data_IF_636760798858
#
_entry.id   IF_636760798858
#
_cell.length_a   1.000
_cell.length_b   1.000
_cell.length_c   1.000
_cell.angle_alpha   90.00
_cell.angle_beta   90.00
_cell.angle_gamma   90.00
#
_symmetry.space_group_name_H-M   'P 1'
#
loop_
_entity.id
_entity.type
_entity.pdbx_description
1 polymer ?
#
# COMPACT_ATOMS: atom_id res chain seq x y z
N UNK A 1 -5.08 -13.33 -18.61
CA UNK A 1 -6.13 -13.85 -18.11
C UNK A 1 -7.49 -12.97 -18.86
N UNK A 2 -8.53 -13.86 -18.81
CA UNK A 2 -9.47 -13.63 -19.83
C UNK A 2 -10.22 -12.06 -18.88
N UNK A 3 -10.78 -11.39 -20.09
CA UNK A 3 -12.14 -10.04 -18.99
C UNK A 3 -12.93 -10.64 -18.00
N UNK A 4 -13.47 -11.83 -18.42
CA UNK A 4 -14.44 -12.11 -17.97
C UNK A 4 -13.90 -13.08 -16.24
N UNK A 5 -12.61 -13.36 -16.23
CA UNK A 5 -11.61 -13.76 -14.73
C UNK A 5 -11.96 -12.17 -13.92
N UNK A 6 -11.35 -11.17 -14.57
CA UNK A 6 -11.14 -9.88 -13.75
C UNK A 6 -12.63 -9.15 -12.98
N UNK A 7 -13.80 -9.14 -14.38
CA UNK A 7 -15.03 -8.71 -13.89
C UNK A 7 -15.56 -9.83 -12.71
N UNK A 8 -14.99 -11.08 -12.76
CA UNK A 8 -15.61 -11.70 -11.57
C UNK A 8 -14.76 -11.43 -10.16
N UNK A 9 -13.72 -11.41 -10.22
CA UNK A 9 -12.57 -10.93 -8.58
C UNK A 9 -13.64 -9.50 -8.50
N UNK A 10 -13.54 -8.61 -9.50
CA UNK A 10 -14.16 -7.17 -9.29
C UNK A 10 -15.26 -7.30 -8.65
N UNK A 11 -16.40 -8.19 -9.05
CA UNK A 11 -17.59 -8.44 -8.47
C UNK A 11 -17.69 -8.67 -6.69
N UNK A 12 -16.47 -9.60 -6.79
CA UNK A 12 -16.64 -9.79 -5.11
C UNK A 12 -15.56 -8.67 -4.21
N UNK A 13 -15.18 -8.15 -4.50
CA UNK A 13 -14.36 -6.70 -3.80
C UNK A 13 -15.65 -5.35 -3.86
N UNK A 14 -16.44 -5.60 -4.49
CA UNK A 14 -17.82 -4.83 -4.59
C UNK A 14 -19.12 -5.31 -3.70
N UNK A 15 -18.82 -6.45 -3.61
CA UNK A 15 -19.45 -6.78 -2.54
C UNK A 15 -19.37 -6.48 -0.96
N UNK A 16 -20.12 -5.62 -0.67
CA UNK A 16 -20.76 -5.00 0.92
C UNK A 16 -20.10 -6.00 1.67
N UNK A 17 -20.40 -6.90 1.62
CA UNK A 17 -19.89 -8.19 2.67
C UNK A 17 -18.77 -8.50 2.57
N UNK A 18 -17.92 -8.33 1.19
CA UNK A 18 -16.56 -8.40 1.61
C UNK A 18 -15.85 -7.20 2.41
N UNK A 19 -16.44 -6.00 2.56
CA UNK A 19 -15.98 -5.06 3.55
C UNK A 19 -15.62 -5.89 5.09
N UNK A 20 -16.81 -6.57 5.32
CA UNK A 20 -17.43 -7.67 6.66
C UNK A 20 -15.98 -8.43 6.82
N UNK A 21 -16.15 -9.21 5.85
CA UNK A 21 -15.28 -10.36 5.69
C UNK A 21 -13.48 -9.69 6.11
N UNK A 22 -13.35 -8.29 5.62
CA UNK A 22 -12.18 -7.84 6.11
C UNK A 22 -11.71 -7.39 7.37
N UNK A 23 -12.77 -6.86 7.86
CA UNK A 23 -13.05 -6.46 9.11
C UNK A 23 -12.93 -7.23 9.86
N UNK A 24 -13.64 -8.52 9.81
CA UNK A 24 -13.29 -9.94 10.59
C UNK A 24 -11.95 -10.04 10.95
N UNK A 25 -11.54 -9.96 9.64
CA UNK A 25 -9.94 -10.74 9.49
C UNK A 25 -8.63 -9.29 10.08
N UNK A 26 -9.27 -8.32 11.10
CA UNK A 26 -8.76 -7.40 10.88
C UNK A 26 -8.01 -6.31 10.66
N UNK A 27 -8.75 -5.99 9.21
CA UNK A 27 -8.57 -5.19 8.53
C UNK A 27 -9.41 -3.98 7.71
N UNK A 28 -9.56 -3.05 8.06
CA UNK A 28 -10.88 -2.22 8.13
C UNK A 28 -10.54 -1.01 6.93
N UNK A 29 -11.38 -0.73 6.50
CA UNK A 29 -11.41 0.43 5.32
C UNK A 29 -11.68 2.04 6.03
N UNK A 30 -11.79 1.99 7.56
CA UNK A 30 -12.48 3.21 8.14
C UNK A 30 -11.33 3.08 8.84
N UNK A 31 -11.54 4.85 9.77
CA UNK A 31 -10.80 5.05 10.70
C UNK A 31 -11.06 4.52 12.15
N UNK A 32 -9.90 4.29 13.18
CA UNK A 32 -10.67 3.96 14.09
C UNK A 32 -11.22 5.23 14.93
N UNK A 33 -11.84 5.12 15.95
CA UNK A 33 -12.73 6.03 16.79
C UNK A 33 -11.22 7.08 17.37
N UNK A 34 -10.43 6.59 17.68
CA UNK A 34 -8.96 7.11 18.07
C UNK A 34 -8.85 8.17 16.51
N UNK A 35 -8.83 9.34 16.60
CA UNK A 35 -8.55 10.32 15.43
C UNK A 35 -7.07 10.17 15.05
N UNK A 36 -6.45 10.33 13.51
CA UNK A 36 -5.36 10.11 13.98
C UNK A 36 -4.57 11.19 14.86
N UNK A 37 -3.03 10.98 15.42
CA UNK A 37 -2.38 11.65 16.32
C UNK A 37 -1.88 12.48 15.26
N UNK A 38 -1.54 13.88 15.75
CA UNK A 38 -0.75 14.89 15.68
C UNK A 38 0.73 14.73 14.47
N UNK A 39 0.92 14.28 14.98
CA UNK A 39 2.92 13.59 13.77
C UNK A 39 1.91 13.11 12.42
N UNK A 40 1.26 12.16 12.47
CA UNK A 40 0.41 11.50 11.30
C UNK A 40 0.12 12.68 10.34
N UNK A 41 -0.95 13.87 11.14
CA UNK A 41 -1.41 14.74 10.40
C UNK A 41 -0.76 15.78 9.69
N UNK A 42 0.72 16.08 10.20
CA UNK A 42 2.19 16.88 9.86
C UNK A 42 2.89 15.93 8.73
N UNK A 43 2.91 14.39 8.66
CA UNK A 43 3.07 13.23 7.96
C UNK A 43 2.89 13.78 6.35
N UNK A 44 1.12 14.20 6.70
CA UNK A 44 0.31 13.95 5.71
C UNK A 44 0.29 15.30 4.90
N UNK A 45 0.69 16.19 6.17
CA UNK A 45 0.80 17.77 5.30
C UNK A 45 1.83 17.85 4.16
N UNK A 46 2.79 17.18 4.84
CA UNK A 46 4.47 17.68 4.75
C UNK A 46 4.10 16.63 3.24
N UNK A 47 3.93 15.59 2.93
CA UNK A 47 3.30 15.11 1.77
C UNK A 47 3.12 15.52 0.64
N UNK A 48 1.92 16.38 0.85
CA UNK A 48 1.27 16.72 -0.05
C UNK A 48 1.75 18.30 -0.48
N UNK A 49 2.68 19.00 0.43
CA UNK A 49 2.57 20.43 0.34
C UNK A 49 4.00 20.25 -0.40
N UNK A 50 5.53 19.10 -0.05
CA UNK A 50 6.67 19.35 -0.63
C UNK A 50 7.05 19.30 -1.74
N UNK A 51 7.68 20.64 -2.89
CA UNK A 51 7.15 20.57 -4.68
C UNK A 51 7.89 19.29 -4.56
N UNK A 52 7.88 18.84 -5.78
CA UNK A 52 8.26 17.62 -7.01
C UNK A 52 8.32 18.49 -8.12
N UNK A 53 9.36 18.36 -8.93
CA UNK A 53 9.19 18.05 -10.30
C UNK A 53 8.21 17.32 -10.91
N UNK A 54 7.52 18.21 -12.18
CA UNK A 54 6.43 17.67 -12.86
C UNK A 54 6.70 17.89 -14.17
N UNK A 55 6.06 16.42 -14.65
CA UNK A 55 6.44 16.15 -16.14
C UNK A 55 6.49 17.21 -17.18
N UNK A 56 7.11 17.56 -17.88
CA UNK A 56 7.34 19.19 -18.90
C UNK A 56 6.54 18.51 -19.86
N UNK A 57 6.18 17.78 -20.61
CA UNK A 57 4.99 16.99 -21.18
C UNK A 57 4.30 15.89 -20.87
N UNK A 58 2.83 16.78 -20.67
CA UNK A 58 2.04 15.74 -19.86
C UNK A 58 0.41 15.76 -20.43
N UNK A 59 -0.79 14.51 -20.74
CA UNK A 59 -1.92 14.91 -20.76
C UNK A 59 -2.61 15.70 -19.80
N UNK A 60 -2.01 16.02 -18.74
CA UNK A 60 -2.54 17.00 -17.82
C UNK A 60 -1.98 18.18 -18.15
N UNK A 61 -1.33 18.17 -19.23
CA UNK A 61 -1.18 19.88 -19.40
C UNK A 61 -2.54 20.67 -19.50
N UNK A 62 -2.56 21.88 -19.19
CA UNK A 62 -3.46 22.31 -19.05
C UNK A 62 -4.39 22.36 -20.62
N UNK A 63 -3.78 22.57 -22.18
CA UNK A 63 -4.60 22.42 -23.26
C UNK A 63 -4.88 21.08 -23.46
N UNK A 64 -4.38 19.83 -22.75
CA UNK A 64 -5.14 18.62 -23.08
C UNK A 64 -5.81 17.81 -21.81
N UNK A 65 -5.82 18.72 -20.40
CA UNK A 65 -6.37 17.85 -19.39
C UNK A 65 -7.77 17.56 -19.92
N UNK A 66 -8.70 18.43 -19.65
CA UNK A 66 -10.25 17.84 -19.92
C UNK A 66 -10.49 17.19 -20.76
N UNK A 67 -9.74 17.42 -22.17
CA UNK A 67 -9.92 16.34 -23.20
C UNK A 67 -9.08 14.90 -22.64
N UNK A 68 -8.27 14.93 -22.59
CA UNK A 68 -8.11 13.57 -22.13
C UNK A 68 -9.07 12.89 -20.79
N UNK A 69 -9.53 13.55 -19.62
CA UNK A 69 -10.40 12.81 -18.98
C UNK A 69 -11.85 12.67 -19.61
N UNK A 70 -12.31 13.41 -20.62
CA UNK A 70 -13.41 13.52 -21.61
C UNK A 70 -13.29 11.69 -22.40
N UNK A 71 -11.99 12.14 -23.02
CA UNK A 71 -11.55 10.51 -23.64
C UNK A 71 -11.80 9.09 -22.60
N UNK A 72 -11.95 9.21 -21.85
CA UNK A 72 -11.32 8.11 -21.05
C UNK A 72 -13.08 8.02 -20.20
N UNK A 73 -14.10 8.86 -20.16
CA UNK A 73 -15.11 8.01 -19.53
C UNK A 73 -15.90 7.26 -19.90
N UNK A 74 -15.92 6.60 -21.00
CA UNK A 74 -15.98 5.15 -21.39
C UNK A 74 -14.91 4.15 -21.53
N UNK A 75 -13.78 4.52 -20.63
CA UNK A 75 -12.63 3.81 -21.21
C UNK A 75 -12.68 2.81 -20.41
N UNK A 76 -12.01 1.37 -20.65
CA UNK A 76 -11.71 0.03 -19.71
C UNK A 76 -10.65 0.68 -18.71
N UNK A 77 -10.55 -0.40 -17.77
CA UNK A 77 -9.72 -0.04 -16.77
C UNK A 77 -8.05 0.39 -17.32
N UNK A 78 -7.73 -0.94 -18.08
CA UNK A 78 -6.51 -0.71 -19.31
C UNK A 78 -5.84 0.39 -19.84
N UNK A 79 -7.03 1.05 -20.20
CA UNK A 79 -6.99 2.10 -21.24
C UNK A 79 -6.86 3.36 -20.00
N UNK A 80 -7.56 3.36 -19.13
CA UNK A 80 -7.54 4.27 -17.69
C UNK A 80 -5.61 4.43 -17.30
N UNK A 81 -5.61 2.68 -16.83
CA UNK A 81 -4.34 2.57 -16.47
C UNK A 81 -3.12 3.21 -17.13
N UNK A 82 -3.11 2.54 -18.50
CA UNK A 82 -2.39 3.28 -19.82
C UNK A 82 -1.94 4.82 -19.42
N UNK A 83 -2.99 5.47 -19.71
CA UNK A 83 -3.09 6.76 -20.09
C UNK A 83 -3.08 7.80 -18.95
N UNK A 84 -3.26 7.35 -17.51
CA UNK A 84 -3.36 8.19 -16.47
C UNK A 84 -2.56 8.06 -15.21
N UNK A 85 -2.76 6.76 -15.37
CA UNK A 85 -2.20 6.15 -14.00
C UNK A 85 -0.85 6.38 -13.46
N UNK A 86 0.22 6.84 -14.41
CA UNK A 86 1.72 7.03 -14.22
C UNK A 86 1.29 8.64 -14.00
N UNK A 87 0.69 9.21 -14.41
CA UNK A 87 0.50 10.59 -14.18
C UNK A 87 -0.31 11.08 -12.36
N UNK A 88 -0.78 9.99 -11.81
CA UNK A 88 -1.22 10.00 -10.60
C UNK A 88 -0.45 8.92 -9.48
N UNK A 89 0.43 7.75 -10.50
CA UNK A 89 0.91 7.01 -9.11
C UNK A 89 2.00 6.47 -10.07
N UNK A 90 3.77 7.42 -10.29
CA UNK A 90 4.69 7.64 -11.20
C UNK A 90 5.04 6.19 -10.84
N UNK A 91 6.10 5.75 -12.09
CA UNK A 91 6.52 4.35 -11.51
C UNK A 91 7.90 4.59 -10.76
N UNK A 92 8.18 3.47 -9.70
CA UNK A 92 9.48 3.41 -8.64
C UNK A 92 10.33 3.15 -9.92
N UNK A 93 10.63 2.31 -10.33
CA UNK A 93 11.69 1.88 -10.98
C UNK A 93 11.82 2.65 -12.18
N UNK A 94 11.17 3.73 -12.69
CA UNK A 94 11.23 4.08 -13.87
C UNK A 94 11.81 5.77 -13.31
N UNK A 95 11.31 6.04 -12.30
CA UNK A 95 11.77 7.32 -11.46
C UNK A 95 13.37 6.91 -11.60
N UNK A 96 13.77 5.60 -11.04
CA UNK A 96 15.31 5.29 -10.81
C UNK A 96 16.19 5.30 -11.83
N UNK A 97 15.52 4.84 -13.07
CA UNK A 97 16.66 4.74 -14.55
C UNK A 97 16.27 5.87 -15.03
N UNK A 98 15.26 6.43 -15.14
CA UNK A 98 15.32 7.50 -15.76
C UNK A 98 15.39 9.01 -15.63
N UNK A 99 15.21 9.46 -14.41
CA UNK A 99 15.14 10.43 -13.49
C UNK A 99 17.15 10.61 -13.10
N UNK A 100 17.61 9.57 -13.30
CA UNK A 100 18.96 9.43 -12.51
C UNK A 100 18.94 9.45 -11.04
N UNK A 101 17.77 9.24 -10.19
CA UNK A 101 17.32 9.39 -9.07
C UNK A 101 18.16 7.77 -8.68
N UNK A 102 19.30 7.58 -8.40
CA UNK A 102 19.44 6.18 -7.94
C UNK A 102 19.05 5.97 -6.10
N UNK A 103 18.87 7.26 -5.97
CA UNK A 103 18.19 6.95 -4.57
C UNK A 103 16.81 6.13 -4.62
N UNK A 104 16.18 5.96 -5.57
CA UNK A 104 15.12 4.66 -5.66
C UNK A 104 15.66 3.60 -6.01
N UNK A 105 16.56 3.01 -6.08
CA UNK A 105 17.24 2.08 -7.06
C UNK A 105 16.73 0.75 -5.55
N UNK A 106 16.12 1.03 -4.84
CA UNK A 106 15.97 -0.21 -3.19
C UNK A 106 14.64 -0.09 -3.41
N UNK A 107 13.65 0.33 -3.99
CA UNK A 107 11.96 0.12 -4.48
C UNK A 107 11.90 -1.12 -5.65
N UNK A 108 11.07 -1.82 -5.16
CA UNK A 108 10.49 -2.29 -6.30
C UNK A 108 9.49 -2.24 -6.81
N UNK A 109 8.75 -2.38 -7.95
CA UNK A 109 7.71 -2.00 -8.45
C UNK A 109 7.04 -3.20 -8.71
N UNK A 110 5.94 -3.74 -8.35
CA UNK A 110 4.60 -4.53 -9.62
C UNK A 110 3.74 -3.81 -10.24
N UNK A 111 3.22 -4.63 -11.41
CA UNK A 111 2.42 -4.32 -12.37
C UNK A 111 0.98 -5.54 -12.32
N UNK A 112 0.22 -5.91 -11.92
CA UNK A 112 -0.68 -6.46 -12.31
C UNK A 112 -0.66 -7.87 -12.17
N UNK A 113 0.13 -8.20 -10.32
CA UNK A 113 1.04 -9.37 -10.77
C UNK A 113 0.35 -9.82 -8.94
N UNK A 114 0.05 -11.38 -9.00
CA UNK A 114 -0.62 -12.05 -7.52
C UNK A 114 0.34 -11.83 -6.75
N UNK A 115 0.24 -11.35 -5.27
CA UNK A 115 0.87 -11.51 -4.18
C UNK A 115 0.54 -13.03 -3.44
N UNK A 116 1.47 -13.95 -4.92
CA UNK A 116 1.59 -15.44 -4.55
C UNK A 116 2.11 -15.86 -3.22
N UNK A 117 3.13 -14.60 -2.61
CA UNK A 117 4.37 -15.45 -1.18
C UNK A 117 3.47 -14.96 0.18
N UNK A 118 2.79 -13.77 -0.11
CA UNK A 118 1.92 -13.21 1.07
C UNK A 118 1.58 -14.35 1.99
N UNK A 119 1.33 -13.89 3.28
CA UNK A 119 0.03 -14.74 4.21
C UNK A 119 -0.92 -13.52 4.23
N UNK A 120 -1.99 -14.02 3.13
CA UNK A 120 -3.31 -13.58 3.07
C UNK A 120 -4.40 -13.15 4.05
N UNK A 121 -5.12 -12.60 3.94
CA UNK A 121 -6.01 -12.09 5.38
C UNK A 121 -7.28 -13.27 4.94
N UNK A 122 -7.61 -12.77 3.63
CA UNK A 122 -8.53 -14.07 2.90
C UNK A 122 -8.27 -15.37 2.02
N UNK A 123 -9.03 -15.97 1.47
CA UNK A 123 -8.96 -16.90 0.77
C UNK A 123 -8.40 -16.40 -0.11
N UNK A 124 -9.09 -14.98 -0.88
CA UNK A 124 -8.33 -14.58 -2.33
C UNK A 124 -6.98 -13.77 -2.55
N UNK A 125 -6.64 -14.36 -3.09
CA UNK A 125 -5.29 -13.61 -3.99
C UNK A 125 -5.40 -12.17 -4.40
N UNK A 126 -4.74 -11.06 -3.19
CA UNK A 126 -4.30 -10.03 -3.60
C UNK A 126 -3.32 -10.14 -4.94
N UNK A 127 -3.97 -9.06 -5.99
CA UNK A 127 -3.41 -8.53 -7.19
C UNK A 127 -3.82 -7.14 -7.59
N UNK A 128 -3.18 -6.22 -6.93
CA UNK A 128 -2.66 -4.86 -7.26
C UNK A 128 -2.15 -4.36 -8.80
N UNK A 129 -3.00 -3.88 -9.69
CA UNK A 129 -2.71 -2.72 -10.77
C UNK A 129 -1.71 -2.09 -10.79
N UNK A 130 -1.24 -1.88 -9.74
CA UNK A 130 -0.06 -0.99 -9.42
C UNK A 130 0.65 -1.73 -7.42
N UNK A 131 1.84 -1.58 -7.78
CA UNK A 131 2.26 -2.37 -5.90
C UNK A 131 4.28 -1.54 -5.80
N UNK A 132 3.97 -1.03 -4.78
CA UNK A 132 5.44 -1.18 -4.78
C UNK A 132 6.08 -1.79 -3.43
N UNK A 133 7.22 -2.06 -3.24
CA UNK A 133 7.94 -2.33 -1.97
C UNK A 133 9.50 -2.39 -1.80
N UNK A 134 10.20 -3.20 -1.15
CA UNK A 134 11.68 -2.85 -1.27
C UNK A 134 11.88 -4.14 -1.98
N UNK A 135 13.11 -3.92 -2.94
CA UNK A 135 14.23 -5.34 -3.53
C UNK A 135 14.92 -5.62 -1.80
N UNK A 136 15.00 -7.02 -2.58
CA UNK A 136 15.71 -7.59 -1.35
C UNK A 136 17.47 -7.23 -1.09
N UNK A 137 17.95 -6.65 -2.56
CA UNK A 137 19.04 -5.63 -2.25
C UNK A 137 19.11 -4.55 -1.49
N UNK A 138 17.80 -4.41 -1.27
CA UNK A 138 17.70 -2.87 0.08
C UNK A 138 18.15 -3.52 1.26
N UNK A 139 18.64 -5.03 1.39
CA UNK A 139 18.79 -5.22 3.23
C UNK A 139 20.43 -6.12 2.71
N UNK A 140 20.89 -5.61 4.11
CA UNK A 140 21.97 -6.32 3.98
C UNK A 140 22.13 -8.44 3.97
N UNK A 141 22.88 -9.03 4.12
CA UNK A 141 22.68 -10.37 4.00
C UNK A 141 22.67 -11.14 5.19
N UNK A 142 23.48 -9.94 6.32
CA UNK A 142 22.84 -10.33 7.80
C UNK A 142 21.18 -10.30 8.06
N UNK A 143 20.54 -8.79 8.13
CA UNK A 143 19.20 -8.73 7.93
C UNK A 143 18.14 -9.42 6.98
N UNK A 144 18.51 -10.05 5.28
CA UNK A 144 17.67 -11.18 5.66
C UNK A 144 17.96 -12.38 6.20
N UNK A 145 19.18 -12.54 6.66
CA UNK A 145 19.25 -14.00 7.23
C UNK A 145 18.55 -14.57 8.51
N UNK A 146 18.43 -13.26 9.24
CA UNK A 146 17.98 -13.08 11.22
C UNK A 146 16.15 -13.46 10.43
N UNK A 147 15.60 -12.92 8.89
CA UNK A 147 14.23 -13.52 8.91
C UNK A 147 14.31 -14.22 7.72
N UNK A 148 15.40 -15.37 7.82
CA UNK A 148 15.77 -16.28 6.36
C UNK A 148 14.22 -17.02 6.66
N UNK A 149 14.27 -17.80 7.54
CA UNK A 149 13.03 -18.88 7.75
C UNK A 149 11.63 -18.40 7.32
N UNK A 150 11.73 -17.18 7.68
CA UNK A 150 9.96 -16.73 6.76
C UNK A 150 10.37 -16.18 5.34
N UNK A 151 11.66 -16.15 4.89
CA UNK A 151 11.95 -15.51 3.57
C UNK A 151 12.26 -16.79 2.18
N UNK A 152 12.32 -18.11 2.61
CA UNK A 152 12.82 -19.06 1.87
C UNK A 152 12.17 -19.50 0.84
N UNK A 153 12.97 -19.87 -0.29
CA UNK A 153 12.44 -20.13 -1.82
C UNK A 153 11.25 -20.85 -1.86
N UNK A 154 9.99 -19.97 -2.51
CA UNK A 154 8.73 -21.04 -2.44
C UNK A 154 7.67 -20.50 -0.93
N UNK A 155 8.30 -20.35 0.18
CA UNK A 155 7.62 -20.26 1.33
C UNK A 155 6.49 -18.87 0.95
N UNK A 156 5.59 -19.16 1.49
CA UNK A 156 4.66 -17.66 2.49
C UNK A 156 5.22 -17.32 3.56
N UNK A 157 4.81 -15.88 3.12
CA UNK A 157 5.71 -15.41 4.05
C UNK A 157 4.84 -14.08 4.89
N UNK A 158 5.38 -13.64 5.64
CA UNK A 158 4.53 -12.21 6.31
C UNK A 158 5.55 -11.36 5.82
N UNK A 159 6.38 -11.03 5.89
CA UNK A 159 7.55 -10.41 4.71
C UNK A 159 7.24 -9.57 3.42
N UNK A 160 6.70 -10.71 2.61
CA UNK A 160 6.65 -10.76 1.02
C UNK A 160 5.57 -10.79 0.46
N UNK A 161 5.66 -9.56 -0.42
CA UNK A 161 3.97 -9.81 -1.41
C UNK A 161 4.25 -10.88 -2.06
N UNK A 162 5.14 -11.19 -2.88
CA UNK A 162 6.15 -11.74 -4.01
C UNK A 162 7.07 -12.22 -4.50
N UNK A 163 7.85 -12.72 -4.82
CA UNK A 163 9.43 -13.51 -5.04
C UNK A 163 9.83 -11.85 -5.89
N UNK A 164 10.93 -11.26 -5.22
CA UNK A 164 11.53 -9.60 -5.30
C UNK A 164 11.02 -8.46 -4.78
N UNK A 165 9.69 -9.04 -3.55
CA UNK A 165 9.13 -7.71 -3.04
C UNK A 165 9.14 -8.00 -1.49
N UNK A 166 10.13 -7.24 -0.92
CA UNK A 166 9.74 -7.16 0.46
C UNK A 166 8.94 -6.52 0.81
N UNK A 167 8.57 -6.11 2.46
CA UNK A 167 7.36 -5.19 2.86
C UNK A 167 6.97 -4.28 1.85
N UNK A 168 6.36 -4.62 0.97
CA UNK A 168 5.08 -3.73 0.11
C UNK A 168 4.86 -2.73 1.23
N UNK A 169 4.72 -1.86 0.64
CA UNK A 169 4.04 -0.49 1.62
C UNK A 169 2.96 0.71 0.69
N UNK A 170 3.15 0.36 -1.04
CA UNK A 170 1.92 0.84 -1.80
C UNK A 170 1.05 -0.20 -2.56
N UNK A 171 -0.13 -0.10 -2.50
CA UNK A 171 -0.48 -0.37 -3.81
C UNK A 171 -1.83 0.64 -4.33
N UNK A 172 -2.27 0.16 -6.09
CA UNK A 172 -2.86 1.14 -6.08
C UNK A 172 -3.72 -0.17 -7.18
N UNK A 173 -5.35 0.47 -6.99
CA UNK A 173 -6.28 -0.34 -8.12
C UNK A 173 -7.01 0.86 -8.67
N UNK A 174 -7.06 0.32 -10.32
CA UNK A 174 -7.66 1.30 -11.04
C UNK A 174 -9.03 0.66 -11.42
N UNK A 175 -10.21 1.48 -11.73
CA UNK A 175 -11.15 1.54 -12.10
C UNK A 175 -11.55 1.86 -13.31
N UNK A 176 -12.16 0.92 -14.16
CA UNK A 176 -12.43 1.03 -15.82
C UNK A 176 -14.17 1.85 -15.17
N UNK A 177 -15.06 2.04 -16.75
CA UNK A 177 -16.09 2.41 -16.78
C UNK A 177 -17.22 1.26 -16.51
N UNK A 178 -18.02 1.60 -15.59
CA UNK A 178 -18.57 0.71 -14.95
C UNK A 178 -18.28 -0.26 -13.08
N UNK A 179 -16.51 0.00 -13.16
CA UNK A 179 -15.93 -0.16 -11.99
C UNK A 179 -16.49 0.55 -10.92
N UNK A 180 -16.77 0.24 -9.63
CA UNK A 180 -16.78 1.02 -8.00
C UNK A 180 -15.41 1.04 -7.71
N UNK A 181 -15.53 2.83 -6.95
CA UNK A 181 -14.22 2.81 -6.35
C UNK A 181 -13.99 2.31 -4.99
N UNK A 182 -15.12 1.53 -4.57
CA UNK A 182 -15.57 0.81 -3.19
C UNK A 182 -15.15 -0.17 -3.63
N UNK A 183 -14.60 -0.82 -4.54
CA UNK A 183 -13.98 -2.66 -4.99
C UNK A 183 -12.87 -2.21 -5.07
N UNK A 184 -12.06 -0.63 -5.73
CA UNK A 184 -10.96 -0.84 -5.38
C UNK A 184 -10.29 0.09 -4.08
N UNK A 185 -11.05 0.32 -3.16
CA UNK A 185 -11.03 0.47 -1.60
C UNK A 185 -10.99 -0.61 -0.99
N UNK A 186 -11.69 -1.86 -1.12
CA UNK A 186 -11.84 -2.89 -0.81
C UNK A 186 -10.23 -4.08 -0.98
N UNK A 187 -9.89 -4.03 -2.21
CA UNK A 187 -8.60 -4.44 -2.70
C UNK A 187 -7.50 -4.08 -2.38
N UNK A 188 -7.83 -2.53 -2.12
CA UNK A 188 -6.48 -1.89 -1.44
C UNK A 188 -6.22 -1.86 0.11
N UNK A 189 -7.24 -1.95 1.01
CA UNK A 189 -7.24 -2.77 2.22
C UNK A 189 -6.71 -3.50 2.88
N UNK A 190 -7.32 -4.73 1.27
CA UNK A 190 -7.17 -5.86 1.99
C UNK A 190 -5.23 -6.33 1.37
N UNK A 191 -4.27 -5.51 0.64
CA UNK A 191 -2.96 -5.70 0.16
C UNK A 191 -2.47 -5.11 1.13
N UNK A 192 -3.10 -3.88 1.96
CA UNK A 192 -2.51 -2.23 2.83
C UNK A 192 -2.49 -3.28 4.09
N UNK A 193 -3.43 -4.49 4.94
CA UNK A 193 -3.43 -5.01 5.64
C UNK A 193 -2.24 -6.02 5.84
N UNK A 194 -2.27 -6.71 4.45
CA UNK A 194 -1.02 -7.51 4.49
C UNK A 194 0.36 -7.00 4.72
N UNK A 195 0.17 -5.65 4.00
CA UNK A 195 1.42 -5.09 4.35
C UNK A 195 1.57 -4.63 5.48
N UNK A 196 1.09 -4.11 6.23
CA UNK A 196 0.76 -3.61 7.87
C UNK A 196 1.32 -4.60 8.38
N UNK A 197 0.35 -5.87 8.49
CA UNK A 197 0.74 -7.13 9.37
C UNK A 197 2.11 -8.00 8.95
N UNK A 198 2.65 -7.34 8.10
CA UNK A 198 4.29 -8.00 7.76
C UNK A 198 4.98 -6.47 8.56
N UNK A 199 4.95 -5.62 8.68
CA UNK A 199 5.61 -4.73 9.63
C UNK A 199 5.51 -4.96 11.19
N UNK A 200 4.21 -4.97 11.13
CA UNK A 200 3.75 -5.62 13.17
C UNK A 200 4.47 -7.05 13.39
N UNK A 201 4.63 -7.99 12.66
CA UNK A 201 5.00 -9.13 12.62
C UNK A 201 6.71 -8.86 13.10
N UNK A 202 7.37 -8.28 12.12
CA UNK A 202 8.93 -8.06 12.38
C UNK A 202 8.85 -7.28 13.94
N UNK A 203 8.16 -6.11 14.27
CA UNK A 203 7.98 -5.53 15.51
C UNK A 203 8.06 -6.57 16.58
N UNK A 204 7.07 -7.28 16.20
CA UNK A 204 6.67 -8.30 17.75
C UNK A 204 7.45 -9.15 17.76
N UNK A 205 8.09 -9.64 16.94
CA UNK A 205 9.84 -10.54 17.21
C UNK A 205 10.41 -9.90 18.59
N UNK A 206 10.45 -8.23 18.43
CA UNK A 206 11.37 -7.71 19.21
C UNK A 206 10.83 -7.10 20.82
N UNK A 207 9.34 -7.66 20.83
CA UNK A 207 8.51 -6.83 21.91
C UNK A 207 8.27 -5.52 21.57
N UNK A 208 8.33 -5.12 20.52
CA UNK A 208 8.42 -3.62 20.75
C UNK A 208 7.21 -3.48 19.48
N UNK A 209 5.73 -4.05 19.06
CA UNK A 209 5.07 -3.70 18.06
C UNK A 209 4.11 -2.23 18.56
N UNK A 210 3.92 -1.84 19.72
CA UNK A 210 3.60 -1.05 20.46
C UNK A 210 4.26 0.85 19.99
N UNK A 211 5.30 0.21 19.59
CA UNK A 211 6.07 1.71 18.68
C UNK A 211 5.63 1.96 17.53
N UNK A 212 4.65 0.73 17.13
CA UNK A 212 3.86 0.98 15.98
C UNK A 212 2.46 1.72 16.06
N UNK A 213 1.80 1.70 17.21
CA UNK A 213 0.54 1.92 17.70
C UNK A 213 0.45 3.29 16.59
N UNK A 214 -0.92 3.31 15.33
CA UNK A 214 -1.45 4.57 14.85
C UNK A 214 -0.24 5.15 13.64
N UNK A 215 0.73 4.43 13.77
CA UNK A 215 1.90 4.86 12.95
C UNK A 215 1.21 4.70 11.40
N UNK A 216 1.43 5.51 10.60
CA UNK A 216 0.95 4.70 9.27
C UNK A 216 2.41 4.19 8.56
N UNK A 217 1.84 2.71 8.27
CA UNK A 217 2.86 1.79 7.88
C UNK A 217 2.19 1.90 6.10
N UNK A 218 1.35 1.84 5.56
CA UNK A 218 1.46 1.77 4.13
C UNK A 218 0.30 2.75 3.56
N UNK A 219 0.29 2.88 2.08
CA UNK A 219 -0.80 3.72 1.32
C UNK A 219 -0.88 2.96 0.21
N UNK A 220 -2.34 3.47 -0.02
CA UNK A 220 -3.03 2.94 -1.13
C UNK A 220 -3.48 4.20 -1.83
N UNK A 221 -3.76 3.93 -3.24
CA UNK A 221 -4.26 4.61 -3.79
C UNK A 221 -5.70 3.80 -4.79
N UNK A 222 -6.83 4.84 -4.60
CA UNK A 222 -7.72 3.89 -5.67
C UNK A 222 -7.90 5.50 -6.57
N UNK A 223 -8.25 4.69 -8.00
CA UNK A 223 -8.36 5.96 -8.64
C UNK A 223 -9.23 5.26 -10.23
N UNK A 224 -10.01 5.88 -10.82
CA UNK A 224 -10.92 5.80 -11.85
C UNK A 224 -10.62 6.90 -13.08
N UNK A 225 -10.97 7.90 -14.33
CA UNK A 225 -10.77 8.61 -15.09
C UNK A 225 -11.57 9.83 -14.48
N UNK A 226 -11.93 9.71 -13.37
CA UNK A 226 -13.16 11.05 -12.86
C UNK A 226 -12.79 10.92 -11.35
N UNK A 227 -12.19 10.25 -10.73
CA UNK A 227 -11.27 10.29 -9.46
C UNK A 227 -10.31 10.05 -8.79
N UNK A 228 -9.63 10.23 -7.99
CA UNK A 228 -8.20 9.77 -7.34
C UNK A 228 -8.55 9.93 -5.89
N UNK A 229 -8.18 8.80 -5.11
CA UNK A 229 -7.81 9.11 -3.86
C UNK A 229 -6.58 8.41 -2.61
N UNK A 230 -5.98 8.78 -1.86
CA UNK A 230 -4.82 8.43 -1.04
C UNK A 230 -4.75 8.17 0.36
N UNK A 231 -5.27 6.77 0.81
CA UNK A 231 -5.54 6.47 2.33
C UNK A 231 -3.78 5.95 2.99
N UNK A 232 -3.68 6.51 3.90
CA UNK A 232 -2.46 5.84 4.98
C UNK A 232 -3.11 4.81 5.78
N UNK A 233 -2.65 3.74 5.82
CA UNK A 233 -3.03 2.50 6.64
C UNK A 233 -2.25 2.15 7.90
N UNK A 234 -2.81 2.31 8.78
CA UNK A 234 -1.72 1.98 10.23
C UNK A 234 -2.55 0.82 11.46
N UNK A 235 -1.98 0.30 12.19
CA UNK A 235 -2.44 -0.61 13.17
C UNK A 235 -2.48 -0.02 14.16
N UNK A 236 -3.72 -0.13 14.84
CA UNK A 236 -4.26 0.07 16.14
C UNK A 236 -3.85 -0.68 16.98
N UNK A 237 -3.00 -0.62 18.25
CA UNK A 237 -2.87 -2.08 19.03
C UNK A 237 -3.48 -1.93 20.14
N UNK A 238 -3.96 -3.14 20.94
CA UNK A 238 -4.87 -3.20 22.12
C UNK A 238 -4.90 -4.42 22.82
N UNK A 239 -4.73 -4.78 23.88
CA UNK A 239 -4.69 -6.03 24.70
C UNK A 239 -3.81 -7.00 24.06
N UNK A 240 -2.55 -7.10 23.35
CA UNK A 240 -1.63 -7.54 23.08
C UNK A 240 -2.43 -8.28 21.46
N UNK A 241 -3.40 -7.99 21.29
CA UNK A 241 -3.52 -7.92 19.62
C UNK A 241 -3.38 -6.84 18.85
N UNK A 242 -3.84 -6.68 17.67
CA UNK A 242 -3.76 -5.33 16.92
C UNK A 242 -5.21 -5.82 15.39
N UNK A 243 -5.47 -4.56 14.52
CA UNK A 243 -6.09 -4.17 13.68
C UNK A 243 -5.69 -3.41 12.60
N UNK A 244 -6.18 -2.80 11.68
CA UNK A 244 -5.61 -1.96 10.40
C UNK A 244 -6.54 -1.31 10.11
N UNK A 245 -6.08 0.13 10.62
CA UNK A 245 -7.33 0.88 10.10
C UNK A 245 -7.04 1.82 9.27
N UNK A 246 -8.03 2.19 8.07
CA UNK A 246 -7.21 3.49 7.01
C UNK A 246 -7.84 5.12 7.52
N UNK A 247 -6.77 6.06 6.76
CA UNK A 247 -7.27 7.26 6.84
C UNK A 247 -7.08 8.07 5.82
N UNK A 248 -8.19 8.63 5.26
CA UNK A 248 -8.19 9.03 4.31
C UNK A 248 -7.36 10.58 3.72
N UNK A 249 -5.94 10.69 3.33
CA UNK A 249 -4.88 11.52 3.33
C UNK A 249 -5.78 12.55 2.38
N UNK A 250 -6.16 12.09 1.79
CA UNK A 250 -6.95 13.38 0.36
C UNK A 250 -7.70 12.32 -0.61
N UNK A 251 -8.62 12.64 -1.26
CA UNK A 251 -9.66 12.41 -2.67
C UNK A 251 -10.16 13.44 -3.43
N UNK A 252 -10.35 13.55 -4.06
CA UNK A 252 -10.48 14.34 -5.71
C UNK A 252 -11.14 13.93 -6.63
N UNK A 253 -12.20 14.73 -7.44
CA UNK A 253 -12.60 14.12 -8.76
C UNK A 253 -11.33 15.01 -9.42
N UNK A 254 -11.23 14.25 -10.41
CA UNK A 254 -10.16 14.54 -11.83
C UNK A 254 -10.90 15.77 -12.54
N UNK A 255 -10.70 16.72 -12.85
CA UNK A 255 -10.96 17.67 -14.05
C UNK A 255 -11.85 18.98 -12.84
N UNK A 256 -11.94 19.17 -11.62
CA UNK A 256 -12.41 19.83 -11.01
C UNK A 256 -11.56 21.26 -10.80
N UNK A 257 -12.09 22.23 -10.46
CA UNK A 257 -11.32 23.58 -10.55
C UNK A 257 -9.97 23.32 -9.51
N UNK A 258 -8.82 24.13 -10.07
CA UNK A 258 -7.18 23.85 -8.96
C UNK A 258 -7.98 24.38 -7.71
N UNK A 259 -7.51 24.40 -6.71
CA UNK A 259 -7.67 25.08 -5.60
C UNK A 259 -5.98 25.21 -5.04
N UNK A 260 -6.14 27.18 -5.09
CA UNK A 260 -4.79 27.53 -4.55
C UNK A 260 -5.02 27.54 -2.65
N UNK A 261 -4.01 26.56 -2.31
CA UNK A 261 -3.69 27.05 -0.60
C UNK A 261 -3.02 27.23 -0.14
N UNK A 262 -2.71 27.88 0.96
CA UNK A 262 -1.63 28.63 1.68
C UNK A 262 -0.70 27.22 1.65
N UNK A 263 -0.55 26.17 1.49
CA UNK A 263 0.45 24.41 1.20
C UNK A 263 0.70 24.11 -0.03
N UNK A 264 -0.10 25.12 -0.99
CA UNK A 264 0.49 24.66 -2.68
C UNK A 264 -0.72 24.98 -3.46
N UNK A 265 -0.71 24.53 -4.49
CA UNK A 265 -1.79 23.81 -5.57
C UNK A 265 -1.95 22.61 -5.49
N UNK A 266 -3.54 22.68 -4.50
CA UNK A 266 -4.31 21.51 -4.81
C UNK A 266 -4.51 21.27 -6.03
N UNK A 267 -4.75 20.32 -6.82
CA UNK A 267 -5.27 19.55 -8.00
C UNK A 267 -4.61 18.47 -8.93
N UNK A 268 -5.08 18.73 -10.24
CA UNK A 268 -4.51 17.64 -10.85
C UNK A 268 -2.62 16.86 -10.64
N UNK A 269 -2.34 17.60 -10.28
CA UNK A 269 -0.90 16.87 -9.72
C UNK A 269 -0.75 16.20 -8.32
N UNK A 270 -1.69 16.76 -7.59
CA UNK A 270 -1.91 16.45 -5.87
C UNK A 270 -1.77 15.05 -5.90
N UNK A 271 -2.03 13.72 -6.54
CA UNK A 271 -1.28 12.80 -6.05
C UNK A 271 -0.13 11.97 -6.98
N UNK A 272 0.36 12.64 -7.70
CA UNK A 272 1.45 12.55 -8.45
C UNK A 272 2.74 13.37 -7.30
N UNK A 273 2.11 14.13 -6.55
CA UNK A 273 3.18 14.71 -5.58
C UNK A 273 3.32 14.20 -4.26
N UNK A 274 1.89 13.65 -3.86
CA UNK A 274 1.97 12.77 -2.63
C UNK A 274 2.99 11.36 -2.87
N UNK A 275 2.85 10.79 -4.23
CA UNK A 275 3.45 9.58 -4.26
C UNK A 275 5.19 9.87 -4.69
N UNK A 276 5.34 10.80 -5.23
CA UNK A 276 6.62 10.88 -5.32
C UNK A 276 7.05 11.37 -4.10
N UNK A 277 6.42 12.00 -3.26
CA UNK A 277 6.91 12.73 -1.60
C UNK A 277 7.04 11.11 -0.39
N UNK A 278 6.35 10.33 -1.04
CA UNK A 278 6.23 8.82 -0.17
C UNK A 278 7.45 8.15 -0.86
N UNK A 279 7.66 8.15 -2.12
CA UNK A 279 9.23 7.13 -2.36
C UNK A 279 10.43 7.92 -1.94
N UNK A 280 10.27 9.66 -2.14
CA UNK A 280 11.16 10.34 -1.72
C UNK A 280 11.98 10.34 -0.05
N UNK A 281 10.87 10.55 0.81
CA UNK A 281 11.02 10.70 2.08
C UNK A 281 10.15 9.82 2.74
N UNK A 282 9.59 9.26 2.85
CA UNK A 282 8.93 8.18 3.68
C UNK A 282 9.68 6.56 3.91
N UNK A 283 9.44 6.40 2.66
CA UNK A 283 10.10 5.14 2.00
C UNK A 283 11.69 4.96 2.25
N UNK A 284 12.56 5.70 2.30
CA UNK A 284 13.75 5.97 3.19
C UNK A 284 13.73 5.67 4.33
N UNK A 285 13.02 6.45 5.13
CA UNK A 285 12.44 6.41 6.43
C UNK A 285 12.15 4.88 7.02
N UNK A 286 11.05 4.31 6.46
CA UNK A 286 10.40 3.46 6.75
C UNK A 286 11.55 1.74 6.71
N UNK A 287 12.40 2.44 5.28
CA UNK A 287 13.05 1.22 5.27
C UNK A 287 14.37 1.15 6.38
N UNK A 288 14.70 2.36 6.95
CA UNK A 288 15.74 2.68 7.78
C UNK A 288 15.14 1.95 9.39
N UNK A 289 14.00 2.18 9.15
CA UNK A 289 13.02 1.44 10.32
C UNK A 289 13.10 -0.11 10.66
N UNK A 290 12.90 -0.40 9.43
CA UNK A 290 12.70 -1.83 8.83
C UNK A 290 14.36 -2.50 9.35
N UNK A 291 15.10 -1.55 8.40
CA UNK A 291 16.75 -2.28 8.86
C UNK A 291 17.10 -2.28 10.47
N UNK A 292 17.00 -1.36 11.13
CA UNK A 292 17.51 -1.42 12.37
C UNK A 292 16.78 -2.21 13.04
N UNK A 293 15.30 -2.59 12.80
CA UNK A 293 14.09 -3.63 13.60
C UNK A 293 15.00 -4.94 13.22
N UNK A 294 15.46 -5.13 12.12
CA UNK A 294 15.87 -6.39 11.27
C UNK A 294 17.61 -6.76 11.93
N UNK A 295 18.40 -5.47 12.22
CA UNK A 295 19.63 -5.30 13.10
C UNK A 295 19.64 -6.26 14.14
N UNK A 296 18.72 -5.96 15.15
CA UNK A 296 17.91 -6.41 16.72
C UNK A 296 17.03 -7.63 16.83
N UNK A 297 16.70 -8.08 16.04
CA UNK A 297 16.15 -9.54 15.63
C UNK A 297 17.28 -10.17 16.09
N UNK A 298 17.21 -10.86 16.93
CA UNK A 298 17.62 -12.38 17.85
C UNK A 298 17.86 -12.97 16.78
N UNK A 299 19.12 -13.87 16.94
CA UNK A 299 19.58 -15.15 16.02
C UNK A 299 18.73 -16.32 16.47
N UNK A 300 17.21 -16.66 16.00
CA UNK A 300 16.74 -18.11 16.37
C UNK A 300 16.52 -18.93 15.29
N UNK A 301 17.00 -20.13 15.91
CA UNK A 301 16.90 -21.68 14.95
C UNK A 301 15.53 -21.39 14.32
N UNK A 302 15.78 -21.63 13.32
CA UNK A 302 14.78 -21.33 12.23
C UNK A 302 13.38 -22.87 12.60
N UNK A 303 13.21 -23.48 13.72
CA UNK A 303 12.36 -24.36 14.40
C UNK A 303 11.90 -23.84 15.01
N UNK A 304 11.85 -23.25 16.04
CA UNK A 304 11.83 -22.41 16.74
C UNK A 304 10.26 -21.08 16.66
N UNK A 305 11.36 -20.31 15.47
CA UNK A 305 10.27 -19.48 15.07
C UNK A 305 9.37 -19.92 13.93
N UNK A 306 9.00 -21.00 13.82
CA UNK A 306 8.07 -21.85 12.77
C UNK A 306 7.13 -21.94 13.58
N UNK A 307 7.28 -22.58 15.01
CA UNK A 307 6.68 -23.52 15.86
C UNK A 307 5.91 -22.55 16.62
N UNK A 308 6.65 -21.68 17.14
CA UNK A 308 5.89 -20.19 17.91
C UNK A 308 5.01 -19.17 16.71
N UNK A 309 5.83 -18.85 16.07
CA UNK A 309 4.60 -17.57 15.06
C UNK A 309 3.57 -18.95 14.43
N UNK A 310 3.75 -20.47 14.44
CA UNK A 310 2.62 -20.89 13.74
C UNK A 310 1.51 -21.01 15.37
N UNK A 311 1.80 -21.25 16.43
CA UNK A 311 0.78 -21.50 17.54
C UNK A 311 0.63 -19.49 17.82
N UNK A 312 1.33 -18.45 17.83
CA UNK A 312 1.29 -17.04 17.88
C UNK A 312 0.01 -17.24 16.98
N UNK A 313 0.04 -17.58 15.51
CA UNK A 313 -0.79 -17.03 14.41
C UNK A 313 -2.45 -17.59 14.99
N UNK A 314 -2.57 -19.14 15.70
CA UNK A 314 -3.90 -19.23 15.72
C UNK A 314 -4.45 -18.74 17.21
N UNK A 315 -3.49 -18.16 17.72
CA UNK A 315 -4.41 -17.24 18.97
C UNK A 315 -4.65 -16.11 18.68
N UNK A 316 -4.15 -15.33 17.84
CA UNK A 316 -4.60 -14.23 17.28
C UNK A 316 -5.53 -14.30 16.25
N UNK A 317 -5.75 -15.40 15.38
CA UNK A 317 -7.38 -15.85 15.02
C UNK A 317 -7.75 -16.43 16.43
N UNK A 318 -8.00 -17.44 16.87
CA UNK A 318 -8.66 -17.00 17.96
C UNK A 318 -9.53 -16.49 19.13
N UNK A 319 -8.11 -14.92 19.58
CA UNK A 319 -8.68 -14.13 20.03
C UNK A 319 -9.72 -12.73 19.44
N UNK A 320 -9.60 -13.19 17.78
CA UNK A 320 -10.77 -12.38 17.17
C UNK A 320 -12.18 -13.12 16.83
N UNK A 321 -12.34 -14.43 17.63
CA UNK A 321 -13.56 -14.96 17.20
C UNK A 321 -14.64 -15.34 18.95
N UNK A 322 -13.86 -14.81 19.63
CA UNK A 322 -14.58 -15.12 21.25
C UNK A 322 -14.86 -13.56 21.85
N UNK A 323 -15.37 -12.51 20.79
CA UNK A 323 -15.86 -11.20 21.13
C UNK A 323 -16.85 -11.53 20.80
N UNK A 324 -17.89 -12.59 20.79
CA UNK A 324 -19.38 -12.42 20.00
C UNK A 324 -20.14 -12.34 21.09
#
# INVERSE_FOLDING_TARGET
MSEDKIQYVDAYYGDPAYASTLAMRGSYLTEHMLDIDQPIARLCQNLNSTPVDLPSVSLFDNRFYKITLHKLVDANEMRVMRDITQLLVPSAESLATCALEQEYEFLKKSTNQGWNRCRKLTNIRPQPDYAVGFKKTAFTSQQVQRIWPFLGAGCISPFKARDGMLFPFLACEVKGNGGFICAARCQNAHSMGIAVFGVVNLFRLLGEEETLHRKILAFSIAHDASYVSITGHYPVLSNGSWTVHSHMIFGRKLGAREEMTQIGTIGRWSSLTVVKNVYRYWAPDHLKMLRDALNRVPDIPDVFLKEEFQGYLNKSAELLYNDV
#
